data_IF_920099732144
#
_entry.id   IF_920099732144
#
_cell.length_a   1.000
_cell.length_b   1.000
_cell.length_c   1.000
_cell.angle_alpha   90.00
_cell.angle_beta   90.00
_cell.angle_gamma   90.00
#
_symmetry.space_group_name_H-M   'P 1'
#
loop_
_entity.id
_entity.type
_entity.pdbx_description
1 polymer ?
#
# COMPACT_ATOMS: atom_id res chain seq x y z
N UNK A 1 20.22 22.10 17.54
CA UNK A 1 19.26 21.37 16.29
C UNK A 1 19.21 20.14 16.27
N UNK A 2 18.39 18.82 17.23
CA UNK A 2 18.26 17.64 17.23
C UNK A 2 17.41 17.02 16.15
N UNK A 3 18.61 16.45 14.80
CA UNK A 3 18.58 15.50 13.70
C UNK A 3 17.03 14.42 14.14
N UNK A 4 16.32 14.88 14.92
CA UNK A 4 15.39 13.93 15.05
C UNK A 4 14.32 13.74 13.53
N UNK A 5 15.34 12.85 12.55
CA UNK A 5 14.25 12.73 10.91
C UNK A 5 13.86 11.17 11.86
N UNK A 6 12.22 11.13 11.33
CA UNK A 6 11.53 10.15 12.49
C UNK A 6 11.65 9.50 10.83
N UNK A 7 12.43 8.53 10.81
CA UNK A 7 12.98 7.88 9.40
C UNK A 7 11.77 6.64 10.16
N UNK A 8 10.10 6.84 9.46
CA UNK A 8 9.61 5.21 9.57
C UNK A 8 10.21 3.98 8.80
N UNK A 9 10.26 2.68 9.35
CA UNK A 9 11.10 1.33 8.69
C UNK A 9 11.01 1.18 7.48
N UNK A 10 10.17 1.73 6.90
CA UNK A 10 9.92 1.37 5.27
C UNK A 10 10.27 2.65 4.45
N UNK A 11 10.61 3.59 4.92
CA UNK A 11 10.92 5.01 4.00
C UNK A 11 11.73 4.63 3.11
N UNK A 12 11.47 4.96 2.30
CA UNK A 12 12.21 4.83 0.68
C UNK A 12 11.64 3.52 0.12
N UNK A 13 10.79 2.66 0.89
CA UNK A 13 9.95 1.72 -0.41
C UNK A 13 9.60 1.60 -1.11
N UNK A 14 9.12 1.12 -1.98
CA UNK A 14 8.31 1.54 -3.15
C UNK A 14 7.63 0.07 -3.45
N UNK A 15 6.29 -0.38 -2.96
CA UNK A 15 5.58 -1.92 -2.91
C UNK A 15 4.78 -1.48 -4.73
N UNK A 16 4.81 -2.72 -5.18
CA UNK A 16 3.64 -2.76 -6.30
C UNK A 16 2.54 -3.44 -5.77
N UNK A 17 1.26 -3.12 -6.20
CA UNK A 17 0.19 -3.84 -4.60
C UNK A 17 -0.76 -4.29 -6.40
N UNK A 18 -0.01 -5.71 -6.58
CA UNK A 18 -1.08 -6.29 -7.47
C UNK A 18 -2.17 -7.28 -7.25
N UNK A 19 -2.44 -7.18 -5.51
CA UNK A 19 -3.68 -8.04 -4.85
C UNK A 19 -4.82 -7.26 -4.74
N UNK A 20 -6.14 -8.64 -4.76
CA UNK A 20 -7.48 -8.14 -4.58
C UNK A 20 -7.67 -8.68 -3.13
N UNK A 21 -9.39 -7.48 -3.24
CA UNK A 21 -9.92 -8.17 -2.16
C UNK A 21 -9.02 -7.60 -0.84
N UNK A 22 -9.48 -8.74 0.15
CA UNK A 22 -8.99 -7.83 2.02
C UNK A 22 -7.35 -7.86 2.08
N UNK A 23 -7.17 -9.61 1.55
CA UNK A 23 -5.79 -9.58 2.78
C UNK A 23 -4.58 -9.02 2.14
N UNK A 24 -4.42 -9.36 0.85
CA UNK A 24 -3.33 -8.33 0.22
C UNK A 24 -3.24 -6.69 0.33
N UNK A 25 -4.54 -5.97 0.28
CA UNK A 25 -4.84 -4.86 -0.20
C UNK A 25 -4.63 -4.10 1.63
N UNK A 26 -5.24 -4.75 2.26
CA UNK A 26 -4.77 -4.46 4.03
C UNK A 26 -3.21 -4.90 4.68
N UNK A 27 -2.67 -5.65 3.86
CA UNK A 27 -1.07 -6.00 4.24
C UNK A 27 -0.17 -4.44 3.40
N UNK A 28 -0.75 -4.09 2.47
CA UNK A 28 0.06 -3.30 1.62
C UNK A 28 -0.13 -1.75 2.31
N UNK A 29 -1.71 -1.73 2.63
CA UNK A 29 -2.01 -0.81 3.92
C UNK A 29 -0.77 -0.44 5.29
N UNK A 30 -0.44 -1.22 5.74
CA UNK A 30 -0.36 -1.77 6.80
C UNK A 30 1.54 -1.15 6.69
N UNK A 31 2.09 -1.33 5.46
CA UNK A 31 3.49 -1.40 5.07
C UNK A 31 3.38 0.25 4.65
N UNK A 32 2.11 1.33 4.53
CA UNK A 32 1.91 2.43 3.88
C UNK A 32 2.27 3.19 4.99
N UNK A 33 1.85 2.64 6.28
CA UNK A 33 1.68 2.99 7.46
C UNK A 33 3.11 3.37 8.19
N UNK A 34 3.87 2.13 7.56
CA UNK A 34 5.37 2.09 8.58
C UNK A 34 6.34 2.92 7.04
N UNK A 35 5.78 3.88 6.27
CA UNK A 35 6.20 4.52 5.47
C UNK A 35 6.96 4.51 3.87
N UNK A 36 6.10 3.01 3.81
CA UNK A 36 6.42 2.67 2.09
C UNK A 36 5.29 3.60 1.38
N UNK A 37 6.26 3.77 0.01
CA UNK A 37 5.04 4.64 -1.27
C UNK A 37 4.51 2.86 -1.89
N UNK A 38 3.23 3.05 -1.80
CA UNK A 38 2.64 1.80 -2.01
C UNK A 38 1.63 2.05 -3.27
N UNK A 39 1.90 1.81 -4.55
CA UNK A 39 1.16 2.13 -5.52
C UNK A 39 0.21 1.12 -6.09
N UNK A 40 -1.36 1.35 -6.10
CA UNK A 40 -2.02 0.00 -6.30
C UNK A 40 -2.44 -0.10 -7.79
N UNK A 41 -1.89 -1.57 -8.24
CA UNK A 41 -2.44 -1.44 -9.79
C UNK A 41 -3.93 -2.59 -9.88
N UNK A 42 -4.55 -1.52 -10.58
CA UNK A 42 -6.00 -2.56 -10.96
C UNK A 42 -6.09 -2.71 -12.35
N UNK A 43 -6.91 -3.94 -12.48
CA UNK A 43 -6.82 -4.53 -13.92
C UNK A 43 -8.06 -3.09 -14.63
N UNK A 44 -7.61 -2.33 -15.53
CA UNK A 44 -9.33 -1.42 -16.06
C UNK A 44 -10.42 -2.64 -16.43
N UNK A 45 -10.31 -3.29 -16.78
CA UNK A 45 -11.87 -4.88 -17.61
C UNK A 45 -11.82 -5.08 -16.47
N UNK A 46 -11.45 -5.14 -14.99
CA UNK A 46 -11.72 -6.40 -13.83
C UNK A 46 -11.38 -5.82 -12.75
N UNK A 47 -12.37 -4.54 -12.72
CA UNK A 47 -12.13 -3.86 -11.05
C UNK A 47 -11.96 -4.98 -10.06
N UNK A 48 -11.35 -4.33 -8.90
CA UNK A 48 -11.67 -5.47 -7.76
C UNK A 48 -12.90 -5.34 -6.74
N UNK A 49 -13.58 -6.64 -6.70
CA UNK A 49 -14.41 -6.69 -5.99
C UNK A 49 -14.89 -5.97 -4.99
N UNK A 50 -14.08 -5.16 -4.13
CA UNK A 50 -13.72 -4.42 -2.78
C UNK A 50 -14.63 -2.82 -3.64
N UNK A 51 -14.33 -2.84 -4.59
CA UNK A 51 -14.86 -1.17 -5.18
C UNK A 51 -16.23 -1.51 -6.30
N UNK A 52 -16.54 -2.93 -6.05
CA UNK A 52 -17.88 -2.86 -7.06
C UNK A 52 -19.02 -3.21 -5.42
N UNK A 53 -18.71 -3.76 -4.23
CA UNK A 53 -19.76 -4.24 -3.15
C UNK A 53 -19.94 -5.11 -2.86
N UNK A 54 -19.33 -6.32 -3.81
CA UNK A 54 -19.44 -8.24 -4.60
C UNK A 54 -20.21 -8.23 -5.57
#
# INVERSE_FOLDING_TARGET
MTNGSTNLPLRGIRVADFSWMIAGPLTTRVMANYGAEVIRIESAARYDTIRTGG
#
